data_IF_945340488436
#
_entry.id   IF_945340488436
#
_cell.length_a   1.000
_cell.length_b   1.000
_cell.length_c   1.000
_cell.angle_alpha   90.00
_cell.angle_beta   90.00
_cell.angle_gamma   90.00
#
_symmetry.space_group_name_H-M   'P 1'
#
loop_
_entity.id
_entity.type
_entity.pdbx_description
1 polymer ?
#
# COMPACT_ATOMS: atom_id res chain seq x y z
N UNK A 1 -6.92 -4.12 -15.89
CA UNK A 1 -7.31 -4.66 -14.63
C UNK A 1 -6.65 -3.40 -13.72
N UNK A 2 -7.34 -3.65 -12.59
CA UNK A 2 -6.83 -2.59 -11.63
C UNK A 2 -5.56 -3.45 -10.74
N UNK A 3 -4.81 -2.91 -9.59
CA UNK A 3 -3.97 -2.95 -8.91
C UNK A 3 -4.44 -4.25 -8.03
N UNK A 4 -5.84 -4.28 -7.75
CA UNK A 4 -6.04 -5.44 -6.52
C UNK A 4 -6.15 -7.02 -7.33
N UNK A 5 -5.86 -7.13 -8.53
CA UNK A 5 -5.91 -8.15 -9.49
C UNK A 5 -4.29 -8.54 -9.19
N UNK A 6 -3.66 -7.63 -9.65
CA UNK A 6 -2.25 -7.78 -9.43
C UNK A 6 -1.43 -7.87 -8.18
N UNK A 7 -2.11 -7.60 -7.08
CA UNK A 7 -2.16 -7.81 -5.63
C UNK A 7 -2.34 -9.23 -5.17
N UNK A 8 -3.49 -9.80 -5.71
CA UNK A 8 -4.48 -10.85 -5.38
C UNK A 8 -3.15 -12.29 -6.07
N UNK A 9 -3.30 -11.94 -7.28
CA UNK A 9 -1.57 -12.82 -8.13
C UNK A 9 -0.30 -12.88 -7.62
N UNK A 10 0.13 -11.97 -7.24
CA UNK A 10 1.77 -11.46 -6.36
C UNK A 10 1.32 -12.60 -4.89
N UNK A 11 0.12 -11.81 -4.34
CA UNK A 11 -0.05 -12.76 -2.69
C UNK A 11 0.14 -13.79 -3.43
N UNK A 12 -0.23 -15.23 -4.27
CA UNK A 12 -0.68 -16.52 -4.79
C UNK A 12 0.72 -17.14 -4.76
N UNK A 13 1.42 -16.41 -5.41
CA UNK A 13 2.87 -16.23 -6.08
C UNK A 13 3.80 -16.31 -4.58
N UNK A 14 3.57 -15.70 -4.17
CA UNK A 14 4.50 -15.47 -2.90
C UNK A 14 4.24 -16.40 -1.94
N UNK A 15 3.10 -16.78 -1.62
CA UNK A 15 2.14 -17.70 -0.58
C UNK A 15 2.93 -19.25 -1.02
N UNK A 16 2.79 -19.52 -2.40
CA UNK A 16 2.65 -21.06 -3.36
C UNK A 16 4.46 -21.01 -3.12
N UNK A 17 5.06 -20.11 -2.97
CA UNK A 17 6.85 -20.40 -3.21
C UNK A 17 7.18 -20.22 -1.63
N UNK A 18 6.94 -19.50 -1.03
CA UNK A 18 7.17 -20.07 0.39
C UNK A 18 6.62 -21.71 0.91
N UNK A 19 5.39 -21.92 0.70
CA UNK A 19 5.23 -23.32 1.01
C UNK A 19 5.62 -24.13 0.41
N UNK A 20 6.28 -24.11 -0.67
CA UNK A 20 7.04 -25.06 -1.56
C UNK A 20 7.87 -25.29 -0.83
N UNK A 21 8.77 -24.02 -0.31
CA UNK A 21 10.29 -23.77 -0.07
C UNK A 21 9.84 -25.04 1.47
N UNK A 22 9.15 -24.61 3.01
CA UNK A 22 8.69 -25.39 3.37
C UNK A 22 8.48 -26.97 3.44
N UNK A 23 7.70 -27.22 2.44
CA UNK A 23 7.84 -28.60 1.74
C UNK A 23 9.14 -29.45 1.82
N UNK A 24 9.60 -28.89 0.97
CA UNK A 24 10.95 -29.18 0.92
C UNK A 24 12.02 -29.58 1.85
N UNK A 25 11.65 -28.64 2.86
CA UNK A 25 12.20 -28.63 4.50
C UNK A 25 11.63 -29.61 5.12
N UNK A 26 10.20 -29.84 5.57
CA UNK A 26 9.61 -29.89 6.42
C UNK A 26 8.46 -30.89 6.15
N UNK A 27 8.53 -31.32 4.85
CA UNK A 27 7.86 -32.20 4.31
C UNK A 27 6.29 -32.16 3.59
N UNK A 28 5.38 -33.06 3.83
CA UNK A 28 4.23 -33.25 2.69
C UNK A 28 3.23 -32.00 3.13
N UNK A 29 2.99 -31.52 4.61
CA UNK A 29 2.19 -30.75 5.33
C UNK A 29 1.70 -29.11 5.20
N UNK A 30 2.76 -28.60 3.67
CA UNK A 30 2.90 -27.13 3.73
C UNK A 30 2.90 -27.20 2.06
N UNK A 31 1.17 -27.11 2.24
CA UNK A 31 0.53 -26.79 0.95
C UNK A 31 -1.01 -26.10 0.76
N UNK A 32 -1.14 -25.36 -0.29
CA UNK A 32 -2.82 -24.88 -0.68
C UNK A 32 -3.36 -26.19 -1.01
N UNK A 33 -3.19 -26.85 -1.57
CA UNK A 33 -3.73 -27.92 -2.43
C UNK A 33 -3.86 -28.98 -1.23
N UNK A 34 -5.15 -29.92 -1.88
CA UNK A 34 -5.91 -30.98 -0.81
C UNK A 34 -4.95 -32.26 -1.50
N UNK A 35 -4.93 -32.34 -3.06
CA UNK A 35 -4.28 -33.02 -3.83
C UNK A 35 -3.22 -31.87 -4.18
N UNK A 36 -2.00 -32.97 -4.56
CA UNK A 36 -0.92 -32.08 -5.13
C UNK A 36 -0.12 -33.04 -5.81
N UNK A 37 -0.99 -32.82 -7.16
CA UNK A 37 -0.37 -33.42 -8.29
C UNK A 37 1.00 -32.75 -8.97
N UNK A 38 1.79 -32.61 -8.25
CA UNK A 38 3.24 -32.37 -8.71
C UNK A 38 4.04 -34.14 -8.84
N UNK A 39 4.08 -33.61 -10.04
CA UNK A 39 4.58 -34.53 -11.39
C UNK A 39 6.28 -34.35 -10.68
N UNK A 40 6.62 -36.10 -10.02
CA UNK A 40 7.87 -36.32 -9.80
C UNK A 40 8.67 -36.00 -10.49
N UNK A 41 10.32 -34.76 -10.44
CA UNK A 41 10.83 -34.45 -11.41
C UNK A 41 11.49 -35.81 -11.73
N UNK A 42 11.14 -36.68 -12.21
CA UNK A 42 12.21 -38.29 -12.42
C UNK A 42 12.94 -37.61 -14.40
N UNK A 43 13.94 -38.30 -13.95
CA UNK A 43 15.21 -38.36 -15.39
C UNK A 43 14.69 -38.18 -16.68
N UNK A 44 13.06 -38.71 -17.16
CA UNK A 44 12.80 -38.89 -18.70
C UNK A 44 11.67 -38.06 -18.75
N UNK A 45 11.35 -36.86 -17.59
CA UNK A 45 10.69 -35.04 -18.42
C UNK A 45 11.71 -34.49 -19.06
N UNK A 46 11.87 -34.79 -20.03
CA UNK A 46 11.63 -33.92 -21.61
C UNK A 46 11.37 -32.16 -21.63
N UNK A 47 12.36 -31.36 -20.85
CA UNK A 47 12.56 -30.13 -20.47
C UNK A 47 11.78 -29.15 -21.75
N UNK A 48 11.04 -28.16 -21.85
CA UNK A 48 11.21 -27.44 -22.96
C UNK A 48 12.77 -26.82 -23.11
N UNK A 49 12.73 -26.91 -24.73
CA UNK A 49 13.93 -26.27 -25.18
C UNK A 49 13.61 -24.84 -25.67
N UNK A 50 14.64 -23.85 -24.94
CA UNK A 50 14.44 -22.11 -25.37
C UNK A 50 14.80 -22.05 -26.44
N UNK A 51 13.89 -20.79 -26.95
CA UNK A 51 13.76 -20.47 -28.25
C UNK A 51 14.77 -19.01 -28.29
N UNK A 52 15.56 -18.84 -28.99
CA UNK A 52 15.68 -17.01 -28.91
C UNK A 52 15.18 -16.41 -29.98
N UNK A 53 15.01 -15.46 -29.12
CA UNK A 53 13.66 -14.62 -30.06
C UNK A 53 15.01 -13.80 -31.36
N UNK A 54 14.95 -13.81 -32.60
CA UNK A 54 15.94 -13.26 -33.49
C UNK A 54 14.73 -12.06 -34.20
N UNK A 55 15.79 -10.58 -33.50
CA UNK A 55 15.00 -9.83 -34.35
C UNK A 55 15.43 -8.98 -35.73
N UNK A 56 15.05 -8.67 -36.99
CA UNK A 56 15.86 -8.31 -37.99
C UNK A 56 16.18 -6.58 -38.00
N UNK A 57 16.53 -5.96 -37.12
CA UNK A 57 16.97 -4.86 -36.92
C UNK A 57 16.79 -3.94 -38.53
N UNK A 58 16.00 -3.40 -39.49
CA UNK A 58 16.36 -2.30 -40.59
C UNK A 58 16.89 -1.28 -40.03
N UNK A 59 17.67 0.10 -40.62
CA UNK A 59 18.62 1.00 -40.61
C UNK A 59 17.63 1.98 -39.85
N UNK A 60 16.07 2.12 -40.03
CA UNK A 60 14.86 2.96 -39.37
C UNK A 60 14.80 2.51 -38.08
N UNK A 61 14.49 0.77 -37.92
CA UNK A 61 14.36 0.40 -36.44
C UNK A 61 15.84 1.01 -35.49
N UNK A 62 16.90 0.50 -36.13
CA UNK A 62 18.42 1.16 -35.38
C UNK A 62 18.06 2.57 -35.08
N UNK A 63 17.93 3.21 -35.94
CA UNK A 63 17.51 4.87 -35.17
C UNK A 63 16.26 5.10 -34.65
N UNK A 64 15.02 4.46 -34.72
CA UNK A 64 14.32 4.31 -33.42
C UNK A 64 14.85 4.10 -32.42
N UNK A 65 14.94 2.91 -32.17
CA UNK A 65 15.81 2.11 -31.14
C UNK A 65 16.87 3.45 -30.61
N UNK A 66 17.89 3.91 -30.83
CA UNK A 66 18.52 4.99 -30.45
C UNK A 66 18.01 6.19 -30.06
N UNK A 67 16.99 6.76 -30.41
CA UNK A 67 16.21 7.82 -30.03
C UNK A 67 15.35 6.89 -28.83
N UNK A 68 14.70 6.54 -28.80
CA UNK A 68 13.63 5.56 -27.63
C UNK A 68 14.81 5.69 -26.54
N UNK A 69 16.03 4.93 -26.88
CA UNK A 69 17.04 4.96 -25.62
C UNK A 69 17.46 6.16 -24.92
N UNK A 70 17.58 7.55 -26.07
CA UNK A 70 17.66 8.77 -25.40
C UNK A 70 16.64 9.41 -24.58
N UNK A 71 15.28 8.99 -25.18
CA UNK A 71 14.42 9.45 -24.44
C UNK A 71 14.28 8.76 -23.33
N UNK A 72 14.37 7.12 -23.11
CA UNK A 72 14.27 6.33 -21.67
C UNK A 72 15.31 6.88 -20.50
N UNK A 73 16.40 7.43 -21.25
CA UNK A 73 17.29 8.15 -20.25
C UNK A 73 17.03 9.61 -19.90
N UNK A 74 16.58 10.30 -20.14
CA UNK A 74 15.70 11.76 -19.93
C UNK A 74 14.61 11.43 -18.85
N UNK A 75 13.89 10.55 -19.05
CA UNK A 75 12.57 9.82 -17.96
C UNK A 75 13.26 9.60 -16.90
N UNK A 76 14.00 8.49 -17.21
CA UNK A 76 14.52 7.75 -15.71
C UNK A 76 15.36 8.59 -14.94
N UNK A 77 16.32 10.05 -15.39
CA UNK A 77 16.51 11.32 -14.97
C UNK A 77 15.84 12.20 -14.32
N UNK A 78 14.72 12.62 -15.02
CA UNK A 78 13.62 13.37 -14.71
C UNK A 78 12.96 13.48 -13.82
N UNK A 79 12.69 11.65 -13.02
CA UNK A 79 11.66 11.17 -11.95
C UNK A 79 13.14 11.16 -10.41
N UNK A 80 12.43 11.14 -9.13
CA UNK A 80 13.18 10.89 -8.03
C UNK A 80 12.09 9.90 -7.40
N UNK A 81 12.88 9.19 -6.93
CA UNK A 81 11.79 8.25 -6.18
C UNK A 81 12.62 7.91 -4.77
N UNK A 82 11.89 8.20 -3.16
CA UNK A 82 12.33 7.69 -2.28
C UNK A 82 11.71 7.14 -1.65
N UNK A 83 12.12 6.29 -1.13
CA UNK A 83 11.31 5.14 -0.06
C UNK A 83 11.32 5.77 1.44
N UNK A 84 10.64 5.69 2.24
CA UNK A 84 10.65 6.10 3.92
C UNK A 84 9.97 4.87 4.63
N UNK A 85 10.03 4.25 5.59
CA UNK A 85 9.47 3.53 6.60
C UNK A 85 9.52 4.09 8.09
N UNK A 86 8.08 3.89 8.55
CA UNK A 86 7.97 4.59 9.64
C UNK A 86 7.59 3.17 10.63
N UNK A 87 8.66 3.28 11.23
CA UNK A 87 8.39 1.70 12.60
C UNK A 87 8.01 2.32 13.57
N UNK A 88 7.13 1.75 14.10
CA UNK A 88 6.27 1.13 15.59
C UNK A 88 4.90 2.64 15.59
N UNK A 89 4.67 2.47 13.86
CA UNK A 89 3.51 2.78 14.11
C UNK A 89 2.74 2.59 12.87
N UNK A 90 2.47 1.09 13.10
CA UNK A 90 0.90 0.74 11.86
C UNK A 90 -0.54 0.25 12.46
N UNK A 91 -0.71 -0.89 11.69
CA UNK A 91 -2.30 -1.03 12.45
C UNK A 91 -2.33 -1.55 14.17
N UNK A 92 -1.62 -2.26 14.45
CA UNK A 92 -1.62 -2.22 15.61
C UNK A 92 -1.40 -0.98 16.78
N UNK A 93 -0.45 -0.06 16.51
CA UNK A 93 -0.75 1.68 17.01
C UNK A 93 -1.81 2.29 16.84
N UNK A 94 -2.25 2.67 14.88
CA UNK A 94 -3.28 3.55 15.07
C UNK A 94 -5.01 2.94 14.82
N UNK A 95 -4.83 1.43 14.43
CA UNK A 95 -6.09 1.12 14.70
C UNK A 95 -6.54 0.19 16.10
N UNK A 96 -5.47 -0.43 16.54
CA UNK A 96 -5.90 -0.98 17.81
C UNK A 96 -5.71 -0.02 19.05
N UNK A 97 -4.82 0.68 19.33
CA UNK A 97 -4.46 1.66 20.04
C UNK A 97 -5.14 3.22 20.06
N UNK A 98 -4.94 3.88 18.77
CA UNK A 98 -5.10 4.66 18.56
C UNK A 98 -7.08 4.68 18.39
N UNK A 99 -7.42 3.42 18.15
CA UNK A 99 -8.79 3.75 17.53
C UNK A 99 -9.42 4.48 15.91
N UNK A 100 -8.41 4.83 15.38
CA UNK A 100 -8.55 5.79 14.13
C UNK A 100 -8.33 4.93 12.99
N UNK A 101 -8.91 4.83 11.83
CA UNK A 101 -9.10 4.23 10.58
C UNK A 101 -7.95 4.71 9.75
N UNK A 102 -6.48 3.81 9.78
CA UNK A 102 -5.26 4.00 9.35
C UNK A 102 -4.88 4.95 8.03
N UNK A 103 -5.69 4.20 7.13
CA UNK A 103 -6.42 4.60 5.76
C UNK A 103 -6.00 6.50 6.14
N UNK A 104 -6.87 6.53 6.00
CA UNK A 104 -8.00 8.31 6.46
C UNK A 104 -6.58 8.79 7.36
N UNK A 105 -6.76 8.75 8.40
CA UNK A 105 -5.18 9.25 9.40
C UNK A 105 -4.31 9.73 8.48
N UNK A 106 -3.69 8.39 7.48
CA UNK A 106 -2.28 8.68 6.60
C UNK A 106 -2.63 9.99 5.64
N UNK A 107 -3.57 9.82 4.95
CA UNK A 107 -3.86 10.34 3.80
C UNK A 107 -4.02 11.55 4.36
N UNK A 108 -4.67 12.08 5.67
CA UNK A 108 -4.97 13.24 6.46
C UNK A 108 -3.55 13.88 6.62
N UNK A 109 -2.58 12.96 7.29
CA UNK A 109 -1.20 13.33 7.72
C UNK A 109 -0.09 13.52 6.22
N UNK A 110 -0.43 13.49 5.01
CA UNK A 110 -0.15 13.93 3.72
C UNK A 110 -0.64 15.04 3.40
N UNK A 111 -2.12 15.55 3.66
CA UNK A 111 -2.43 16.85 3.33
C UNK A 111 -1.49 17.71 4.89
N UNK A 112 -1.16 17.38 5.61
CA UNK A 112 -1.20 18.54 6.39
C UNK A 112 0.69 18.48 6.08
N UNK A 113 1.27 17.39 5.83
CA UNK A 113 2.47 17.78 5.73
C UNK A 113 2.42 18.45 4.19
N UNK A 114 1.71 18.50 3.00
CA UNK A 114 1.69 19.26 2.06
C UNK A 114 1.78 20.59 2.21
N UNK A 115 0.77 20.84 3.25
CA UNK A 115 0.76 22.56 3.37
C UNK A 115 1.29 22.95 4.27
N UNK A 116 2.00 22.24 5.42
CA UNK A 116 3.70 22.74 5.37
C UNK A 116 4.49 23.78 4.88
N UNK A 117 4.42 22.46 3.50
CA UNK A 117 5.81 22.87 3.06
C UNK A 117 5.49 24.29 2.10
N UNK A 118 4.31 23.48 1.36
CA UNK A 118 3.54 24.58 0.46
C UNK A 118 3.09 26.04 0.58
N UNK A 119 2.22 26.03 1.88
CA UNK A 119 1.01 26.89 2.89
C UNK A 119 -0.30 26.99 1.83
N UNK A 120 -0.34 25.66 0.78
CA UNK A 120 -2.10 25.74 0.31
C UNK A 120 -1.74 23.90 0.13
N UNK A 121 -3.69 24.20 0.04
CA UNK A 121 -3.63 23.06 -0.68
C UNK A 121 -4.01 22.69 -1.98
N UNK A 122 -3.63 21.19 -2.40
CA UNK A 122 -3.48 21.12 -3.81
C UNK A 122 -4.38 20.00 -4.25
N UNK A 123 -4.59 20.01 -5.55
CA UNK A 123 -5.64 18.89 -5.83
C UNK A 123 -4.88 17.55 -5.53
N UNK A 124 -5.33 16.73 -4.87
CA UNK A 124 -5.26 15.39 -4.49
C UNK A 124 -6.18 14.37 -4.58
N UNK A 125 -5.89 13.05 -4.65
CA UNK A 125 -6.70 11.90 -5.48
C UNK A 125 -6.33 10.62 -4.59
N UNK A 126 -7.47 10.43 -4.21
CA UNK A 126 -7.02 8.58 -4.02
C UNK A 126 -8.04 7.78 -4.68
N UNK A 127 -7.46 6.43 -5.27
CA UNK A 127 -8.28 5.90 -6.02
C UNK A 127 -9.14 5.03 -5.18
N UNK A 128 -10.23 4.62 -4.98
CA UNK A 128 -11.10 4.04 -4.34
C UNK A 128 -11.44 2.54 -4.81
N UNK A 129 -11.82 1.15 -4.68
CA UNK A 129 -11.95 0.00 -5.15
C UNK A 129 -13.51 0.54 -5.37
N UNK A 130 -14.10 0.20 -6.50
CA UNK A 130 -15.47 -0.31 -6.60
C UNK A 130 -16.24 -1.74 -7.14
N UNK A 131 -15.24 -2.56 -7.05
CA UNK A 131 -15.17 -4.38 -7.12
C UNK A 131 -16.26 -4.62 -6.98
N UNK A 132 -17.65 -4.50 -5.71
CA UNK A 132 -19.22 -4.81 -5.57
C UNK A 132 -19.48 -4.96 -6.76
N UNK A 133 -19.45 -3.64 -7.82
CA UNK A 133 -20.19 -3.61 -8.86
C UNK A 133 -19.85 -4.50 -9.85
N UNK A 134 -20.00 -4.93 -11.22
CA UNK A 134 -20.13 -5.69 -12.22
C UNK A 134 -19.17 -4.75 -12.98
N UNK A 135 -18.35 -5.92 -13.53
CA UNK A 135 -17.19 -4.75 -14.31
C UNK A 135 -16.15 -3.60 -13.93
N UNK A 136 -16.97 -3.43 -12.64
CA UNK A 136 -15.86 -2.66 -11.34
C UNK A 136 -14.40 -2.23 -12.00
N UNK A 137 -14.40 -0.93 -11.69
CA UNK A 137 -13.06 -0.38 -11.41
C UNK A 137 -12.78 0.47 -10.60
N UNK A 138 -12.38 1.72 -10.50
CA UNK A 138 -11.61 2.52 -9.10
C UNK A 138 -12.85 3.83 -9.37
N UNK A 139 -13.23 4.45 -8.38
CA UNK A 139 -13.97 5.56 -8.01
C UNK A 139 -12.81 6.60 -7.54
N UNK A 140 -11.94 7.75 -8.14
CA UNK A 140 -11.35 8.40 -7.42
C UNK A 140 -12.35 9.66 -6.50
N UNK A 141 -11.10 9.59 -5.34
CA UNK A 141 -11.83 10.77 -4.59
C UNK A 141 -10.88 11.78 -4.23
N UNK A 142 -11.20 12.89 -4.65
CA UNK A 142 -10.70 14.03 -4.05
C UNK A 142 -10.85 14.18 -2.47
N UNK A 143 -9.74 14.39 -1.96
CA UNK A 143 -9.33 14.65 -0.45
C UNK A 143 -9.38 15.69 0.09
N UNK A 144 -9.90 16.99 -1.27
CA UNK A 144 -9.79 18.01 -0.36
C UNK A 144 -11.19 18.59 0.53
N UNK A 145 -10.98 18.88 1.26
CA UNK A 145 -12.36 19.26 1.48
C UNK A 145 -12.24 20.72 2.56
N UNK A 146 -13.72 21.48 3.24
CA UNK A 146 -13.49 22.38 4.35
C UNK A 146 -12.70 21.71 5.51
N UNK A 147 -12.80 20.89 6.09
CA UNK A 147 -12.75 20.18 7.49
C UNK A 147 -10.72 20.01 7.08
N UNK A 148 -10.43 19.02 5.62
CA UNK A 148 -9.34 19.40 5.71
C UNK A 148 -8.40 20.21 5.49
N UNK A 149 -8.98 21.77 4.78
CA UNK A 149 -8.00 22.93 5.18
C UNK A 149 -8.50 23.58 6.26
N UNK A 150 -9.06 23.23 6.98
CA UNK A 150 -9.12 24.00 8.85
C UNK A 150 -8.33 22.88 8.98
N UNK A 151 -8.36 21.49 9.48
CA UNK A 151 -7.11 21.23 9.64
C UNK A 151 -5.88 21.24 9.77
N UNK A 152 -5.30 21.71 8.54
CA UNK A 152 -4.19 21.84 7.80
C UNK A 152 -3.57 23.60 8.13
N UNK A 153 -4.53 24.27 8.09
CA UNK A 153 -4.41 25.67 8.62
C UNK A 153 -4.31 25.30 10.11
N UNK A 154 -5.40 24.94 11.05
CA UNK A 154 -4.80 24.37 12.79
C UNK A 154 -3.47 23.97 12.89
N UNK A 155 -3.21 22.71 11.97
CA UNK A 155 -1.98 22.55 12.39
C UNK A 155 -0.91 23.48 12.69
N UNK A 156 -0.75 23.99 11.44
CA UNK A 156 0.34 24.80 11.50
C UNK A 156 0.77 26.04 12.32
N UNK A 157 -0.52 26.11 12.64
CA UNK A 157 -0.47 27.46 13.56
C UNK A 157 -0.47 27.33 14.99
N UNK A 158 -0.27 28.57 15.88
CA UNK A 158 -0.41 28.68 16.85
C UNK A 158 -1.26 27.88 18.14
N UNK A 159 -2.00 27.07 17.68
CA UNK A 159 -3.53 26.33 18.18
C UNK A 159 -3.31 25.58 19.37
N UNK A 160 -3.78 25.08 19.72
CA UNK A 160 -3.73 24.25 21.18
C UNK A 160 -3.91 22.98 20.69
N UNK A 161 -3.14 22.08 21.54
CA UNK A 161 -2.88 20.56 20.73
C UNK A 161 -4.43 19.90 20.62
N UNK A 162 -5.47 20.61 21.71
CA UNK A 162 -6.69 20.07 21.80
C UNK A 162 -7.75 20.62 20.79
N UNK A 163 -7.52 21.70 20.23
CA UNK A 163 -7.84 22.44 18.98
C UNK A 163 -7.16 21.44 17.20
N UNK A 164 -6.12 21.19 17.47
CA UNK A 164 -5.58 20.37 16.24
C UNK A 164 -6.07 19.32 16.41
N UNK A 165 -6.06 18.19 17.40
CA UNK A 165 -6.62 17.07 17.87
C UNK A 165 -8.60 17.15 16.92
N UNK A 166 -9.20 18.10 17.58
CA UNK A 166 -10.59 18.35 17.43
C UNK A 166 -10.33 18.18 15.92
N UNK A 167 -9.89 19.03 15.28
CA UNK A 167 -9.52 19.35 13.92
C UNK A 167 -9.17 17.84 12.66
N UNK A 168 -7.96 17.16 13.96
CA UNK A 168 -7.68 15.96 12.96
C UNK A 168 -8.86 14.86 12.87
N UNK A 169 -9.27 14.97 14.23
CA UNK A 169 -10.90 13.75 14.08
C UNK A 169 -11.61 14.04 13.43
N UNK A 170 -12.17 15.45 13.05
CA UNK A 170 -13.01 15.87 12.00
C UNK A 170 -12.85 15.73 10.43
N UNK A 171 -11.59 15.90 10.18
CA UNK A 171 -11.25 15.71 8.94
C UNK A 171 -10.89 13.91 8.47
N UNK A 172 -10.55 13.25 9.40
CA UNK A 172 -10.62 11.78 9.48
C UNK A 172 -11.74 10.94 9.22
N UNK A 173 -12.62 11.79 10.01
CA UNK A 173 -14.03 10.76 10.02
C UNK A 173 -14.75 11.41 8.40
N UNK A 174 -14.63 12.93 7.87
CA UNK A 174 -15.21 13.44 6.48
C UNK A 174 -14.04 12.46 5.39
N UNK A 175 -12.80 11.93 5.59
CA UNK A 175 -12.33 11.10 4.69
C UNK A 175 -12.80 9.75 4.71
N UNK A 176 -13.34 9.29 5.60
CA UNK A 176 -13.54 7.93 6.00
C UNK A 176 -15.09 7.76 4.74
N UNK A 177 -15.71 8.89 5.39
CA UNK A 177 -17.16 8.97 4.95
C UNK A 177 -16.94 8.74 3.44
N UNK A 178 -15.97 9.90 2.52
CA UNK A 178 -15.60 10.04 1.27
C UNK A 178 -15.51 8.17 0.87
N UNK A 179 -14.90 7.88 1.54
CA UNK A 179 -13.52 6.08 0.93
C UNK A 179 -15.33 5.64 1.01
N UNK A 180 -16.03 5.71 2.09
CA UNK A 180 -17.32 4.21 1.59
C UNK A 180 -18.25 4.90 1.09
N UNK A 181 -18.73 5.93 0.60
CA UNK A 181 -19.41 6.46 -0.69
C UNK A 181 -18.74 6.19 -1.87
N UNK A 182 -17.31 6.44 -1.85
CA UNK A 182 -17.17 6.11 -3.83
C UNK A 182 -16.95 4.83 -3.54
N UNK A 183 -17.09 4.01 -2.11
CA UNK A 183 -16.71 2.50 -2.47
C UNK A 183 -18.35 1.75 -2.94
N UNK A 184 -19.42 2.45 -2.57
CA UNK A 184 -20.80 2.44 -2.79
C UNK A 184 -20.87 2.76 -4.31
N UNK A 185 -20.11 3.26 -5.01
CA UNK A 185 -20.51 4.18 -6.36
C UNK A 185 -20.64 5.28 -6.43
N UNK A 186 -21.27 6.20 -4.83
CA UNK A 186 -21.51 6.95 -4.61
C UNK A 186 -20.88 8.78 -4.75
N UNK A 187 -19.28 8.47 -5.54
CA UNK A 187 -18.90 9.51 -5.91
C UNK A 187 -19.39 10.22 -7.26
N UNK A 188 -18.90 11.74 -7.15
CA UNK A 188 -18.97 12.35 -8.45
C UNK A 188 -18.17 12.53 -9.68
N UNK A 189 -16.64 12.42 -8.89
CA UNK A 189 -15.46 12.61 -9.98
C UNK A 189 -15.72 11.77 -11.39
N UNK A 190 -15.90 9.85 -11.51
CA UNK A 190 -15.97 9.12 -12.58
C UNK A 190 -17.59 9.65 -13.18
N UNK A 191 -18.72 10.30 -12.14
CA UNK A 191 -19.68 10.39 -13.26
C UNK A 191 -19.59 11.50 -13.88
N UNK A 192 -18.87 12.71 -13.28
CA UNK A 192 -18.65 13.81 -14.17
C UNK A 192 -17.71 13.32 -15.30
N UNK A 193 -16.52 12.63 -15.25
CA UNK A 193 -15.79 12.25 -16.07
C UNK A 193 -16.19 10.96 -17.37
N UNK A 194 -17.26 10.41 -17.02
CA UNK A 194 -18.03 9.69 -17.72
C UNK A 194 -19.19 10.73 -18.86
N UNK A 195 -19.79 11.54 -18.41
CA UNK A 195 -20.29 12.54 -19.23
C UNK A 195 -19.73 13.51 -19.96
N UNK A 196 -18.36 13.39 -19.48
CA UNK A 196 -17.46 14.49 -20.22
C UNK A 196 -16.65 13.45 -21.29
N UNK A 197 -16.53 12.27 -21.11
CA UNK A 197 -16.12 11.68 -22.03
C UNK A 197 -17.37 10.96 -23.09
N UNK A 198 -18.29 10.70 -22.63
CA UNK A 198 -19.50 10.83 -23.56
C UNK A 198 -19.96 11.62 -24.42
N UNK A 199 -19.82 13.42 -24.24
CA UNK A 199 -19.72 14.23 -24.77
C UNK A 199 -18.49 14.24 -26.12
N UNK A 200 -17.04 13.82 -25.52
CA UNK A 200 -16.40 13.87 -26.29
C UNK A 200 -16.04 13.11 -27.71
N UNK A 201 -16.38 11.71 -26.97
CA UNK A 201 -16.65 10.61 -27.86
C UNK A 201 -17.90 10.34 -28.59
N UNK A 202 -18.86 11.12 -28.16
CA UNK A 202 -20.31 10.72 -28.80
C UNK A 202 -20.58 10.29 -30.31
N UNK A 203 -19.37 9.71 -31.21
CA UNK A 203 -19.70 9.29 -32.23
C UNK A 203 -19.32 7.63 -32.14
N UNK A 204 -17.95 7.54 -31.32
CA UNK A 204 -17.57 6.15 -31.13
C UNK A 204 -18.78 5.75 -29.96
N UNK A 205 -19.69 6.36 -29.07
CA UNK A 205 -20.79 5.94 -28.13
C UNK A 205 -22.00 5.70 -29.24
N UNK A 206 -22.23 6.49 -29.73
CA UNK A 206 -23.27 6.32 -30.97
C UNK A 206 -23.46 4.87 -31.87
N UNK A 207 -21.76 4.63 -32.40
CA UNK A 207 -21.69 3.46 -33.21
C UNK A 207 -21.90 2.39 -32.38
N UNK A 208 -21.26 2.20 -30.80
CA UNK A 208 -21.22 0.92 -30.23
C UNK A 208 -22.78 0.81 -29.31
N UNK A 209 -23.59 1.95 -29.38
CA UNK A 209 -24.83 2.05 -29.25
C UNK A 209 -25.87 2.31 -29.93
N UNK A 210 -26.49 2.26 -31.19
CA UNK A 210 -27.17 3.05 -32.30
C UNK A 210 -28.47 3.12 -31.83
N UNK A 211 -29.07 2.87 -30.94
CA UNK A 211 -30.18 2.68 -30.17
C UNK A 211 -30.45 4.02 -29.46
N UNK A 212 -29.24 5.05 -28.53
CA UNK A 212 -29.01 6.06 -28.03
C UNK A 212 -29.81 7.40 -28.50
N UNK A 213 -30.68 7.89 -28.36
CA UNK A 213 -30.99 8.83 -28.50
C UNK A 213 -29.79 10.28 -28.98
N UNK A 214 -29.64 10.64 -30.46
CA UNK A 214 -28.41 11.62 -30.44
C UNK A 214 -28.82 12.90 -29.97
N UNK A 215 -27.65 13.56 -29.52
CA UNK A 215 -28.02 14.81 -28.87
C UNK A 215 -28.39 15.91 -30.61
N UNK A 216 -28.97 16.95 -30.23
CA UNK A 216 -29.48 17.38 -31.96
C UNK A 216 -28.05 18.27 -32.28
N UNK A 217 -28.07 18.27 -33.85
CA UNK A 217 -26.88 18.60 -34.20
C UNK A 217 -26.59 20.32 -33.65
N UNK A 218 -27.38 21.22 -33.33
CA UNK A 218 -26.93 22.37 -32.73
C UNK A 218 -26.17 22.56 -31.71
N UNK A 219 -26.67 21.29 -30.48
CA UNK A 219 -26.42 20.93 -29.63
C UNK A 219 -24.99 20.60 -29.22
N UNK A 220 -24.75 19.60 -30.28
CA UNK A 220 -23.46 18.41 -30.87
C UNK A 220 -22.46 18.99 -30.60
N UNK A 221 -22.25 20.70 -31.06
CA UNK A 221 -21.17 21.06 -31.43
C UNK A 221 -20.76 22.21 -30.19
N UNK A 222 -21.77 22.60 -29.36
CA UNK A 222 -21.66 23.45 -28.40
C UNK A 222 -21.54 22.65 -27.35
N UNK A 223 -20.13 22.69 -26.64
CA UNK A 223 -19.91 22.12 -24.79
C UNK A 223 -20.59 22.22 -24.00
N UNK A 224 -21.15 21.48 -23.08
CA UNK A 224 -21.77 22.01 -22.06
C UNK A 224 -20.78 22.54 -21.11
N UNK A 225 -21.33 23.44 -20.64
CA UNK A 225 -20.22 24.94 -19.58
C UNK A 225 -19.60 24.05 -18.88
N UNK A 226 -21.01 23.63 -17.65
CA UNK A 226 -20.37 22.88 -16.66
C UNK A 226 -19.43 21.73 -16.85
N UNK A 227 -19.81 20.76 -17.76
CA UNK A 227 -18.61 19.64 -17.73
C UNK A 227 -17.62 20.22 -18.33
N UNK A 228 -17.06 21.43 -18.77
CA UNK A 228 -15.56 21.79 -19.29
C UNK A 228 -15.37 22.84 -18.65
N UNK A 229 -16.21 23.52 -17.55
CA UNK A 229 -15.78 24.49 -16.88
C UNK A 229 -14.00 24.62 -16.46
N UNK A 230 -13.19 25.31 -16.02
CA UNK A 230 -11.89 25.38 -15.84
C UNK A 230 -11.81 24.63 -14.71
N UNK A 231 -12.71 24.86 -13.52
CA UNK A 231 -12.86 24.76 -12.06
C UNK A 231 -12.62 23.18 -11.92
N UNK A 232 -13.19 22.63 -12.93
CA UNK A 232 -13.56 20.79 -12.91
C UNK A 232 -12.05 20.07 -13.15
N UNK A 233 -11.02 21.73 -13.72
CA UNK A 233 -9.92 20.86 -14.47
C UNK A 233 -9.07 20.47 -13.28
N UNK A 234 -8.89 20.95 -11.86
CA UNK A 234 -8.17 20.54 -10.90
C UNK A 234 -8.71 18.56 -10.27
N UNK A 235 -10.17 18.37 -10.67
CA UNK A 235 -10.25 17.07 -10.71
C UNK A 235 -9.24 16.38 -11.86
N UNK A 236 -9.32 16.61 -12.65
CA UNK A 236 -8.36 15.60 -13.72
C UNK A 236 -7.00 16.07 -13.44
N UNK A 237 -6.25 16.96 -13.29
CA UNK A 237 -4.99 17.73 -13.04
C UNK A 237 -5.00 17.74 -11.59
N UNK A 238 -4.34 16.14 -10.95
CA UNK A 238 -3.98 15.92 -9.78
C UNK A 238 -2.70 16.33 -9.39
N UNK A 239 -2.26 17.22 -8.30
CA UNK A 239 -0.79 17.34 -8.00
C UNK A 239 -0.69 16.76 -7.52
N UNK A 240 -1.19 15.85 -6.39
CA UNK A 240 -0.67 14.79 -5.31
C UNK A 240 -1.80 13.60 -5.55
N UNK A 241 -0.87 12.64 -6.34
CA UNK A 241 -1.65 11.15 -6.06
C UNK A 241 -1.03 10.54 -4.61
N UNK A 242 -2.11 9.75 -4.34
CA UNK A 242 -2.14 8.95 -2.73
C UNK A 242 -2.36 7.74 -3.19
N UNK A 243 -2.35 6.76 -2.95
CA UNK A 243 -2.40 5.38 -3.12
C UNK A 243 -2.09 4.38 -2.08
N UNK A 244 -3.19 3.72 -1.40
CA UNK A 244 -2.61 2.66 -0.78
C UNK A 244 -2.60 1.44 -1.28
N UNK A 245 -1.57 0.32 -1.31
CA UNK A 245 -1.86 -0.66 -1.76
C UNK A 245 -1.19 -1.80 -1.16
N UNK A 246 -1.60 -2.37 0.24
CA UNK A 246 -1.10 -3.25 1.37
C UNK A 246 -1.60 -4.52 1.10
N UNK A 247 -0.20 -5.48 1.06
CA UNK A 247 -0.16 -6.89 1.28
C UNK A 247 0.75 -7.73 1.97
N UNK A 248 0.95 -8.45 2.37
CA UNK A 248 2.31 -9.27 3.44
C UNK A 248 3.24 -9.59 2.37
N UNK A 249 3.04 -9.92 0.88
CA UNK A 249 3.77 -10.21 -0.19
C UNK A 249 4.45 -8.80 -0.65
N UNK A 250 3.97 -8.17 0.02
CA UNK A 250 5.32 -6.61 -0.53
C UNK A 250 5.92 -5.76 -0.19
N UNK A 251 7.14 -5.42 -0.44
CA UNK A 251 8.50 -4.73 0.93
C UNK A 251 7.73 -2.96 -0.25
N UNK A 252 7.54 -3.02 -0.75
CA UNK A 252 7.18 -1.38 -0.84
C UNK A 252 6.30 -1.27 -1.73
N UNK A 253 5.28 -0.09 -2.32
CA UNK A 253 4.20 0.36 -3.53
C UNK A 253 4.62 1.83 -3.25
N UNK A 254 4.83 2.26 -5.05
CA UNK A 254 4.74 3.24 -5.45
C UNK A 254 3.89 3.90 -6.42
N UNK A 255 3.47 4.80 -6.99
CA UNK A 255 2.55 5.81 -7.94
C UNK A 255 3.52 6.50 -8.45
N UNK A 256 3.51 6.97 -9.62
CA UNK A 256 4.30 8.18 -10.40
C UNK A 256 3.40 9.39 -10.10
N UNK A 257 3.87 10.31 -10.18
CA UNK A 257 2.77 11.84 -10.05
C UNK A 257 1.91 12.05 -11.72
N UNK A 258 0.84 12.34 -11.31
CA UNK A 258 -0.12 12.20 -12.00
C UNK A 258 0.47 13.56 -13.00
N UNK A 259 1.08 14.44 -12.79
CA UNK A 259 2.01 16.35 -13.67
C UNK A 259 2.97 15.83 -12.98
N UNK A 260 3.74 16.42 -14.30
CA UNK A 260 5.16 16.88 -14.08
C UNK A 260 5.28 17.60 -12.73
N UNK A 261 4.38 18.06 -12.47
CA UNK A 261 4.84 19.50 -11.12
C UNK A 261 4.18 18.53 -10.19
N UNK A 262 3.64 17.20 -9.88
CA UNK A 262 3.40 16.72 -9.05
C UNK A 262 3.91 15.80 -8.04
N UNK A 263 3.18 14.85 -7.00
CA UNK A 263 4.37 14.11 -6.23
C UNK A 263 2.90 12.70 -6.52
N UNK A 264 3.58 11.37 -6.56
CA UNK A 264 3.19 9.98 -6.36
C UNK A 264 3.76 9.52 -5.19
N UNK A 265 2.41 9.29 -4.03
CA UNK A 265 2.98 8.47 -2.99
C UNK A 265 2.08 7.56 -2.70
N UNK A 266 2.86 6.36 -3.02
CA UNK A 266 1.99 5.02 -2.80
C UNK A 266 2.37 4.47 -1.07
N UNK A 267 1.63 4.03 -0.56
CA UNK A 267 2.19 3.36 0.60
C UNK A 267 1.29 1.97 1.38
N UNK A 268 2.14 1.42 2.10
CA UNK A 268 1.97 -0.04 2.66
C UNK A 268 1.59 0.59 4.06
N UNK A 269 0.39 -0.49 4.94
CA UNK A 269 0.39 -0.62 6.13
C UNK A 269 0.96 -1.74 6.43
N UNK A 270 1.66 -2.22 7.28
CA UNK A 270 1.28 -3.26 7.92
C UNK A 270 1.24 -3.26 9.76
N UNK A 271 1.61 -4.61 10.30
CA UNK A 271 1.13 -4.38 11.80
C UNK A 271 1.69 -3.38 12.40
N UNK A 272 3.26 -3.17 12.35
CA UNK A 272 4.02 -2.76 13.44
C UNK A 272 4.58 -1.03 12.66
N UNK A 273 4.62 -1.00 11.08
CA UNK A 273 5.02 -0.17 10.42
C UNK A 273 4.37 0.45 9.20
N UNK A 274 4.74 1.46 8.61
CA UNK A 274 4.04 1.89 7.29
C UNK A 274 5.49 2.31 6.50
N UNK A 275 5.14 1.68 5.16
CA UNK A 275 6.22 2.01 3.97
C UNK A 275 5.70 2.52 2.80
N UNK A 276 6.49 3.73 2.53
CA UNK A 276 6.37 4.99 1.86
C UNK A 276 7.01 4.82 0.64
N UNK A 277 6.45 5.07 -0.36
CA UNK A 277 7.69 5.43 -1.57
C UNK A 277 6.75 6.68 -2.25
N UNK A 278 7.46 8.05 -2.21
CA UNK A 278 7.33 8.68 -2.77
C UNK A 278 8.34 8.61 -4.13
N UNK A 279 7.15 9.60 -5.22
CA UNK A 279 8.08 10.06 -6.49
C UNK A 279 7.43 11.27 -6.98
N UNK A 280 8.64 12.14 -7.73
CA UNK A 280 7.94 13.34 -8.10
C UNK A 280 9.12 13.75 -9.58
N UNK A 281 8.95 14.55 -9.77
CA UNK A 281 9.91 15.21 -10.94
C UNK A 281 10.99 16.55 -10.03
N UNK A 282 11.90 16.17 -9.19
CA UNK A 282 12.88 16.61 -8.30
C UNK A 282 12.01 17.66 -7.56
N UNK A 283 11.27 17.68 -6.80
CA UNK A 283 10.67 18.54 -6.29
C UNK A 283 10.79 18.21 -4.50
N UNK A 284 11.62 17.49 -4.20
CA UNK A 284 12.48 17.15 -2.60
C UNK A 284 11.63 16.08 -2.73
N UNK A 285 11.67 15.19 -3.16
CA UNK A 285 10.58 14.04 -2.40
C UNK A 285 11.27 13.49 -1.08
N UNK A 286 12.38 13.56 -0.75
CA UNK A 286 13.06 13.22 0.19
C UNK A 286 12.44 14.42 1.36
N UNK A 287 12.40 15.35 1.51
CA UNK A 287 12.18 16.39 2.43
C UNK A 287 10.81 16.44 2.62
N UNK A 288 9.84 15.84 1.44
CA UNK A 288 7.97 15.68 1.43
C UNK A 288 8.02 14.72 2.94
N UNK A 289 8.51 13.53 2.65
CA UNK A 289 8.97 12.67 3.09
C UNK A 289 9.43 12.55 4.79
N UNK A 290 10.63 13.31 4.73
CA UNK A 290 11.05 13.56 6.19
C UNK A 290 9.70 14.78 7.10
N UNK A 291 8.90 15.57 6.10
CA UNK A 291 8.27 16.27 6.97
C UNK A 291 6.73 16.08 6.93
N UNK A 292 6.59 14.58 6.48
CA UNK A 292 5.35 13.43 6.94
C UNK A 292 5.87 12.65 8.01
N UNK A 293 6.47 12.35 8.30
CA UNK A 293 7.37 11.94 9.10
C UNK A 293 7.72 12.69 10.72
N UNK A 294 8.16 13.92 10.27
CA UNK A 294 7.44 15.01 11.62
C UNK A 294 5.98 15.03 11.80
N UNK A 295 5.45 14.85 10.68
CA UNK A 295 3.47 15.52 10.88
C UNK A 295 2.94 13.61 11.79
N UNK A 296 3.18 12.79 11.37
CA UNK A 296 2.89 11.83 12.34
C UNK A 296 3.62 11.52 13.56
N UNK A 297 4.67 12.31 14.04
CA UNK A 297 5.33 12.17 15.62
C UNK A 297 4.53 13.06 16.45
N UNK A 298 4.01 14.21 15.83
CA UNK A 298 3.53 15.30 16.32
C UNK A 298 1.99 14.70 17.05
N UNK A 299 1.34 14.75 15.52
CA UNK A 299 0.17 13.73 15.93
C UNK A 299 0.45 12.21 16.68
N UNK A 300 1.17 11.51 17.07
CA UNK A 300 1.48 10.50 17.87
C UNK A 300 1.87 10.96 19.77
N UNK A 301 2.68 12.42 19.36
CA UNK A 301 2.33 13.24 20.65
C UNK A 301 1.43 13.80 21.40
N UNK A 302 0.58 14.36 20.09
CA UNK A 302 -0.24 15.06 20.54
C UNK A 302 -1.51 14.18 21.23
N UNK A 303 -1.75 13.02 20.48
CA UNK A 303 -2.55 11.75 21.09
C UNK A 303 -2.23 11.39 21.94
N UNK A 304 -0.72 11.23 22.56
CA UNK A 304 -0.40 10.88 23.89
C UNK A 304 -0.34 11.76 24.91
N UNK A 305 -0.09 13.21 24.63
CA UNK A 305 -0.85 14.06 25.50
C UNK A 305 -2.25 14.77 25.95
N UNK A 306 -3.32 14.02 24.79
CA UNK A 306 -4.74 13.98 24.93
C UNK A 306 -5.54 12.65 25.51
N UNK A 307 -4.73 11.47 24.81
CA UNK A 307 -5.93 10.50 25.11
C UNK A 307 -5.33 9.94 26.10
N UNK A 308 -4.09 9.17 26.17
CA UNK A 308 -3.23 8.69 27.01
C UNK A 308 -4.13 8.53 28.88
N UNK A 309 -4.03 10.22 29.18
CA UNK A 309 -4.07 10.10 30.59
C UNK A 309 -5.74 10.40 30.87
N UNK A 310 -6.59 11.10 30.05
CA UNK A 310 -8.12 10.42 30.08
C UNK A 310 -7.96 9.17 30.91
N UNK A 311 -7.71 8.33 29.59
CA UNK A 311 -7.84 6.68 29.63
C UNK A 311 -7.61 5.98 30.69
N UNK A 312 -6.06 6.46 31.67
CA UNK A 312 -5.74 5.90 32.84
C UNK A 312 -6.77 6.17 34.05
N UNK A 313 -7.22 7.16 33.68
CA UNK A 313 -7.67 8.35 34.86
C UNK A 313 -9.18 7.21 34.87
N UNK A 314 -10.34 6.91 33.65
CA UNK A 314 -11.28 6.13 33.22
C UNK A 314 -10.72 4.98 33.66
N UNK A 315 -9.65 4.25 33.76
CA UNK A 315 -9.62 2.66 34.47
C UNK A 315 -9.74 3.02 35.99
N UNK A 316 -9.16 4.11 36.22
CA UNK A 316 -9.07 3.82 37.69
C UNK A 316 -10.39 4.51 38.27
N UNK A 317 -11.77 5.23 37.50
CA UNK A 317 -12.96 6.03 37.78
C UNK A 317 -13.74 4.62 37.73
N UNK A 318 -13.32 3.91 37.00
CA UNK A 318 -14.34 2.45 36.81
C UNK A 318 -14.35 1.56 38.10
N UNK A 319 -13.11 1.00 38.31
CA UNK A 319 -12.59 0.57 39.65
C UNK A 319 -13.15 1.12 40.82
N UNK A 320 -13.89 2.95 40.85
CA UNK A 320 -13.86 3.21 42.17
C UNK A 320 -15.53 3.30 42.35
N UNK A 321 -16.42 3.23 41.26
CA UNK A 321 -17.54 3.46 40.97
C UNK A 321 -18.26 2.06 40.95
N UNK A 322 -17.85 0.97 41.01
CA UNK A 322 -18.26 -0.63 40.93
C UNK A 322 -18.40 -1.18 42.06
N UNK A 323 -18.53 -0.70 43.15
CA UNK A 323 -19.13 -1.13 44.52
C UNK A 323 -20.20 -1.27 44.84
N UNK A 324 -21.09 -2.12 44.01
CA UNK A 324 -22.25 -2.74 44.43
C UNK A 324 -23.04 -3.38 42.79
N UNK A 325 -22.92 -4.53 43.55
CA UNK A 325 -23.88 -5.82 42.70
C UNK A 325 -23.37 -5.71 41.00
N UNK A 326 -23.21 -6.72 41.29
CA UNK A 326 -22.92 -8.23 40.01
C UNK A 326 -21.62 -8.57 40.13
N UNK A 327 -21.48 -9.96 41.18
CA UNK A 327 -20.23 -10.01 41.02
C UNK A 327 -20.18 -11.86 41.27
N UNK A 328 -20.87 -12.37 40.21
CA UNK A 328 -20.48 -13.93 40.24
C UNK A 328 -20.16 -14.82 38.48
N UNK A 329 -20.23 -14.01 37.79
CA UNK A 329 -19.68 -14.72 36.11
C UNK A 329 -19.15 -14.19 35.69
N UNK A 330 -18.03 -13.20 35.62
CA UNK A 330 -16.66 -12.45 35.21
C UNK A 330 -15.62 -12.86 35.70
N UNK A 331 -15.51 -13.24 36.96
CA UNK A 331 -14.08 -13.71 37.73
C UNK A 331 -13.83 -14.90 37.46
N UNK A 332 -14.72 -15.85 37.05
CA UNK A 332 -14.26 -17.07 36.81
C UNK A 332 -13.45 -17.43 35.53
N UNK A 333 -13.83 -16.52 34.61
CA UNK A 333 -12.95 -16.77 33.65
C UNK A 333 -11.30 -16.31 33.16
N UNK A 334 -11.69 -15.36 34.09
CA UNK A 334 -9.89 -14.60 34.18
C UNK A 334 -8.93 -14.95 35.02
N UNK A 335 -9.51 -16.11 35.84
CA UNK A 335 -9.12 -17.05 36.56
C UNK A 335 -8.09 -17.93 36.21
N UNK A 336 -9.39 -18.97 35.61
CA UNK A 336 -8.82 -20.12 34.43
C UNK A 336 -7.92 -19.93 33.33
N UNK A 337 -7.90 -18.39 32.68
CA UNK A 337 -6.96 -18.22 31.74
C UNK A 337 -5.89 -17.97 32.26
N UNK A 338 -5.72 -17.34 33.77
CA UNK A 338 -4.41 -17.08 34.45
C UNK A 338 -3.45 -18.46 34.90
N UNK A 339 -4.04 -19.07 35.45
CA UNK A 339 -3.66 -20.99 35.76
C UNK A 339 -3.35 -21.73 34.49
N UNK A 340 -3.75 -21.22 33.48
CA UNK A 340 -3.59 -22.47 32.28
C UNK A 340 -2.10 -21.54 31.68
N UNK A 341 -1.94 -20.40 31.95
CA UNK A 341 -0.81 -19.43 31.12
C UNK A 341 0.46 -19.81 32.18
N UNK A 342 -0.40 -20.22 33.35
CA UNK A 342 1.20 -20.50 34.63
C UNK A 342 1.78 -22.21 34.94
N UNK A 343 0.37 -22.98 34.46
CA UNK A 343 0.81 -24.24 34.07
C UNK A 343 2.23 -24.43 32.42
N UNK A 344 1.70 -23.50 31.50
CA UNK A 344 2.21 -23.50 30.77
C UNK A 344 3.69 -22.69 30.51
N UNK A 345 4.32 -21.86 31.37
CA UNK A 345 5.22 -21.35 31.58
C UNK A 345 6.07 -22.08 32.87
N UNK A 346 5.30 -22.80 33.60
CA UNK A 346 5.95 -24.03 34.81
C UNK A 346 6.63 -25.54 33.44
N UNK A 347 5.86 -25.34 32.43
CA UNK A 347 6.48 -26.72 31.31
C UNK A 347 7.41 -26.57 30.51
N UNK A 348 7.94 -25.33 31.18
CA UNK A 348 9.26 -24.97 30.08
C UNK A 348 10.44 -25.28 30.12
N UNK A 349 11.46 -26.55 29.41
CA UNK A 349 12.53 -26.80 30.76
C UNK A 349 13.71 -25.24 30.66
N UNK A 350 14.60 -25.42 31.80
CA UNK A 350 15.18 -24.11 32.29
C UNK A 350 16.62 -24.03 31.23
N UNK A 351 16.68 -24.80 30.69
CA UNK A 351 17.81 -25.12 29.87
C UNK A 351 17.58 -23.87 28.90
N UNK A 352 16.79 -23.76 28.06
CA UNK A 352 16.82 -22.33 27.25
C UNK A 352 16.86 -20.41 27.94
N UNK A 353 16.55 -20.62 29.13
CA UNK A 353 17.08 -19.77 29.40
C UNK A 353 18.57 -18.88 29.46
N UNK A 354 19.69 -19.77 29.18
CA UNK A 354 21.34 -19.49 29.41
C UNK A 354 21.67 -18.82 28.72
N UNK A 355 21.44 -18.81 27.29
CA UNK A 355 22.32 -18.03 25.81
C UNK A 355 22.43 -16.73 25.42
N UNK A 356 21.86 -15.71 25.99
CA UNK A 356 21.96 -14.23 26.07
C UNK A 356 23.22 -13.34 26.73
N UNK A 357 24.20 -14.31 27.22
CA UNK A 357 25.29 -12.99 27.96
C UNK A 357 26.42 -13.81 26.87
N UNK A 358 26.63 -13.38 25.88
CA UNK A 358 28.16 -13.03 25.50
C UNK A 358 28.35 -12.74 24.00
N UNK A 359 29.32 -11.40 23.47
CA UNK A 359 30.01 -11.53 22.70
C UNK A 359 30.60 -9.95 23.03
N UNK A 360 31.95 -10.10 22.92
CA UNK A 360 32.76 -8.32 22.82
C UNK A 360 34.00 -9.17 21.75
N UNK A 361 34.65 -8.54 20.93
CA UNK A 361 35.96 -8.41 20.51
C UNK A 361 35.76 -8.07 19.13
N UNK A 362 36.43 -6.50 18.83
CA UNK A 362 37.36 -5.63 17.84
C UNK A 362 37.74 -6.04 16.75
N UNK A 363 38.37 -5.34 15.72
CA UNK A 363 38.13 -5.28 14.30
C UNK A 363 39.27 -5.98 13.37
N UNK A 364 39.24 -5.82 12.07
CA UNK A 364 39.69 -5.85 10.73
C UNK A 364 40.32 -4.58 9.93
N UNK A 365 41.09 -4.58 9.76
CA UNK A 365 41.88 -3.40 9.08
C UNK A 365 41.84 -2.84 7.41
N UNK A 366 41.81 -2.11 7.07
CA UNK A 366 41.70 -2.35 5.26
C UNK A 366 42.81 -2.02 5.03
N UNK A 367 42.77 -2.36 3.63
CA UNK A 367 44.09 -2.41 2.48
C UNK A 367 43.42 -1.06 1.06
N UNK A 368 44.77 -0.41 0.67
CA UNK A 368 44.48 0.51 -0.16
C UNK A 368 45.34 0.39 -0.79
N UNK A 369 45.78 0.22 -2.88
CA UNK A 369 46.26 0.95 -3.74
C UNK A 369 46.24 1.18 -4.95
N UNK A 370 46.74 2.13 -5.31
CA UNK A 370 45.55 2.55 -6.55
C UNK A 370 45.79 2.84 -7.91
N UNK A 371 45.13 3.14 -8.79
CA UNK A 371 45.14 3.86 -10.60
C UNK A 371 45.14 3.16 -11.65
N UNK A 372 44.77 3.62 -12.80
CA UNK A 372 43.77 4.84 -13.03
C UNK A 372 42.74 4.95 -13.98
N UNK A 373 42.45 5.62 -14.23
CA UNK A 373 41.48 6.73 -15.10
C UNK A 373 41.53 6.29 -16.49
N UNK A 374 39.96 5.39 -17.14
CA UNK A 374 39.31 5.57 -18.56
C UNK A 374 38.36 6.19 -18.48
N UNK A 375 37.85 7.01 -18.63
CA UNK A 375 36.82 7.96 -18.89
C UNK A 375 36.23 7.05 -20.09
N UNK A 376 34.58 6.16 -20.03
CA UNK A 376 34.22 6.02 -20.89
C UNK A 376 32.85 5.42 -20.38
N UNK A 377 31.37 6.23 -21.00
CA UNK A 377 30.52 5.21 -21.05
C UNK A 377 29.82 4.53 -19.64
N UNK A 378 28.75 4.70 -19.08
CA UNK A 378 28.21 3.72 -18.11
C UNK A 378 27.43 2.83 -18.34
N UNK A 379 27.68 1.81 -18.22
CA UNK A 379 26.98 0.47 -18.41
C UNK A 379 27.39 -0.46 -16.63
N UNK A 380 27.55 0.14 -15.85
CA UNK A 380 27.33 -0.82 -14.23
C UNK A 380 26.67 -1.00 -13.49
N UNK A 381 25.10 -1.01 -14.13
CA UNK A 381 23.76 -1.17 -13.59
C UNK A 381 23.45 -2.64 -14.10
N UNK A 382 23.74 -3.27 -14.71
CA UNK A 382 23.90 -4.89 -14.83
C UNK A 382 24.62 -5.40 -14.62
N UNK A 383 25.82 -5.81 -13.73
CA UNK A 383 26.42 -6.68 -13.61
C UNK A 383 26.03 -8.03 -13.06
N UNK A 384 26.08 -9.28 -14.28
CA UNK A 384 25.40 -10.47 -13.62
C UNK A 384 26.56 -10.97 -13.08
N UNK A 385 27.25 -10.83 -12.84
CA UNK A 385 28.57 -11.54 -11.88
C UNK A 385 28.45 -11.08 -10.57
N UNK A 386 27.63 -9.81 -9.87
CA UNK A 386 27.20 -9.48 -8.30
C UNK A 386 25.88 -10.67 -7.74
N UNK A 387 25.74 -11.34 -8.93
CA UNK A 387 24.87 -12.21 -8.08
C UNK A 387 25.34 -13.41 -7.38
N UNK A 388 26.58 -13.84 -7.80
CA UNK A 388 27.55 -14.77 -6.95
C UNK A 388 27.99 -14.53 -5.64
N UNK A 389 28.24 -13.24 -5.47
CA UNK A 389 29.10 -12.88 -4.40
C UNK A 389 27.98 -11.94 -2.99
N UNK A 390 26.63 -12.27 -3.55
CA UNK A 390 25.55 -12.01 -2.94
C UNK A 390 24.86 -13.40 -2.06
N UNK A 391 25.42 -14.47 -3.04
CA UNK A 391 24.94 -15.91 -2.53
C UNK A 391 25.34 -16.36 -1.01
N UNK A 392 26.93 -15.86 -0.80
CA UNK A 392 27.64 -16.22 -0.27
C UNK A 392 27.53 -15.89 1.42
N UNK A 393 27.08 -14.69 1.29
CA UNK A 393 27.07 -13.71 2.70
C UNK A 393 25.76 -13.78 3.15
N UNK A 394 25.00 -14.93 2.48
CA UNK A 394 23.49 -15.03 2.84
C UNK A 394 23.75 -16.40 3.97
N UNK A 395 25.09 -16.94 4.17
CA UNK A 395 24.83 -18.27 4.92
C UNK A 395 24.99 -18.78 6.08
N UNK A 396 24.86 -17.07 7.31
CA UNK A 396 25.55 -17.03 8.18
C UNK A 396 24.59 -16.24 9.06
N UNK A 397 23.35 -16.13 8.90
CA UNK A 397 22.26 -15.34 9.68
C UNK A 397 21.43 -16.77 10.47
N UNK A 398 21.52 -17.30 11.77
CA UNK A 398 20.83 -17.89 12.22
C UNK A 398 19.42 -17.30 12.91
N UNK A 399 18.60 -17.32 12.32
CA UNK A 399 17.47 -16.51 12.70
C UNK A 399 15.97 -17.72 13.14
N UNK A 400 15.85 -18.19 14.43
CA UNK A 400 14.71 -19.06 15.18
C UNK A 400 13.52 -18.39 14.95
N UNK A 401 12.76 -18.88 14.10
CA UNK A 401 11.21 -18.05 13.81
C UNK A 401 10.07 -18.77 14.56
N UNK A 402 9.91 -18.17 15.80
CA UNK A 402 8.60 -18.67 16.10
C UNK A 402 7.86 -17.96 16.02
N UNK A 403 6.76 -18.92 15.38
CA UNK A 403 5.76 -18.06 14.67
C UNK A 403 4.73 -18.79 15.83
N UNK A 404 3.55 -17.91 16.13
CA UNK A 404 2.50 -17.95 16.77
C UNK A 404 1.35 -17.18 15.94
N UNK A 405 0.99 -17.80 15.03
CA UNK A 405 -0.48 -17.69 14.10
C UNK A 405 -1.85 -17.56 15.37
N UNK A 406 -2.21 -16.35 14.88
CA UNK A 406 -3.54 -15.86 15.31
C UNK A 406 -4.19 -15.37 14.08
N UNK A 407 -4.64 -16.29 13.39
CA UNK A 407 -5.27 -16.15 12.21
C UNK A 407 -6.93 -16.96 12.47
N UNK A 408 -7.66 -16.51 13.25
CA UNK A 408 -8.85 -17.30 13.19
C UNK A 408 -9.66 -16.81 12.12
N UNK A 409 -9.82 -17.26 11.26
CA UNK A 409 -10.81 -18.23 10.05
C UNK A 409 -11.70 -19.12 10.65
N UNK A 410 -12.40 -18.84 11.45
CA UNK A 410 -14.04 -19.63 11.26
C UNK A 410 -15.02 -19.38 10.08
N UNK A 411 -14.87 -20.61 9.54
CA UNK A 411 -15.51 -20.64 8.51
C UNK A 411 -16.19 -22.10 8.90
N UNK A 412 -17.86 -21.91 9.13
CA UNK A 412 -18.98 -23.25 9.25
C UNK A 412 -18.84 -23.60 7.79
N UNK A 413 -19.09 -25.03 7.67
CA UNK A 413 -18.86 -25.69 6.51
C UNK A 413 -20.27 -25.32 6.02
N UNK A 414 -20.41 -24.37 5.06
CA UNK A 414 -21.56 -24.90 4.08
C UNK A 414 -21.36 -24.68 2.81
N UNK A 415 -21.60 -26.21 2.48
CA UNK A 415 -21.26 -26.48 1.09
C UNK A 415 -22.65 -26.02 0.31
N UNK A 416 -22.48 -24.38 -0.79
CA UNK A 416 -23.45 -24.40 -1.49
C UNK A 416 -22.54 -23.97 -2.92
N UNK A 417 -22.06 -24.68 -3.86
CA UNK A 417 -21.47 -24.21 -4.78
C UNK A 417 -20.85 -23.56 -5.41
N UNK A 418 -19.38 -23.14 -5.48
CA UNK A 418 -18.69 -22.11 -6.68
C UNK A 418 -17.82 -22.69 -7.34
N UNK A 419 -18.06 -23.27 -8.37
CA UNK A 419 -17.34 -23.57 -9.76
C UNK A 419 -18.34 -24.52 -10.57
N UNK A 420 -19.09 -23.50 -11.67
CA UNK A 420 -19.82 -24.02 -12.80
C UNK A 420 -18.43 -23.71 -14.13
N UNK A 421 -17.97 -25.03 -14.53
CA UNK A 421 -17.21 -24.46 -15.62
C UNK A 421 -17.82 -23.35 -16.51
N UNK A 422 -16.96 -22.64 -17.09
CA UNK A 422 -16.84 -22.26 -18.14
C UNK A 422 -17.06 -22.87 -19.46
N UNK A 423 -18.29 -23.13 -20.34
CA UNK A 423 -18.33 -23.74 -21.48
C UNK A 423 -18.31 -22.79 -22.50
N UNK A 424 -17.21 -23.01 -23.45
CA UNK A 424 -16.85 -22.29 -24.64
C UNK A 424 -17.73 -22.81 -25.55
N UNK A 425 -18.38 -22.14 -26.24
CA UNK A 425 -19.38 -22.37 -27.46
C UNK A 425 -18.17 -21.88 -29.09
N UNK A 426 -17.78 -23.14 -29.17
CA UNK A 426 -17.46 -22.54 -30.49
C UNK A 426 -18.68 -22.92 -31.22
N UNK A 427 -19.14 -22.02 -32.47
CA UNK A 427 -19.74 -21.73 -33.53
C UNK A 427 -21.11 -20.94 -32.92
N UNK A 428 -20.97 -20.00 -33.59
CA UNK A 428 -21.90 -19.31 -34.88
C UNK A 428 -21.21 -17.72 -34.96
#
# INVERSE_FOLDING_TARGET
MDGTTVLRFISDIYTDSVLRLARKINGVFFTLWGDTNTVPIHEDINKPSFFKLKFHLTPELKTGLHLAETRLADIIHQHEYISRKIEGFGNNYISQKMNLPADSLIQTCIQIAYYALYGKMCPSTEPVTTRKFKNARTEPISVQSESMETLCQTFISQASNEEKWVALLSAVSEHKEKVVNAMQGNGFERHLSALRSAFIQQEQLYKLHPQLPRIPNDLARVAPPFLFEPSLGALYKTELLVANCGNPALHLFGVTPAIPTGFGIGYIVKDDSISFVGSSQWRQTDRFLDTLTSVFDEVKNMWKAIVLPHTSVANRVDSSSLASTDSDNNYTYQKIRKQELQEYVSSLPMTMVASNNAMNSKPVEADHTPTPSHILGGYDYFDVGDFNFRSELASHAQSRTMTRSNSASNVPAATMGVGKKLQLNEDY
#
